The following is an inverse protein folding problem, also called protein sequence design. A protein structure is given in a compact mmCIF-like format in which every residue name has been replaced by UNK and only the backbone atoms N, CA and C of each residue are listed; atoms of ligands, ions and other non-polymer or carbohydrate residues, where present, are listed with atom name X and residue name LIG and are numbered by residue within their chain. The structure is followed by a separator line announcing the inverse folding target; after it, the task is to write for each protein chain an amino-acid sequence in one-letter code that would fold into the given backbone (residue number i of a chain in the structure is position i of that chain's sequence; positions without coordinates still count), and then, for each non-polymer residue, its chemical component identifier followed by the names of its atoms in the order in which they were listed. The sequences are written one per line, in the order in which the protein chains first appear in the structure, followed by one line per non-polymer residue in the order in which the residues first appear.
data_IF_824412480940
#
_entry.id   IF_824412480940
#
_cell.length_a   1.000
_cell.length_b   1.000
_cell.length_c   1.000
_cell.angle_alpha   90.00
_cell.angle_beta   90.00
_cell.angle_gamma   90.00
#
_symmetry.space_group_name_H-M   'P 1'
#
loop_
_entity.id
_entity.type
_entity.pdbx_description
1 polymer ?
#
# COMPACT_ATOMS: atom_id res chain seq x y z
N UNK A 1 -0.73 -39.92 -46.80
CA UNK A 1 -0.81 -38.72 -45.50
C UNK A 1 -0.60 -39.64 -44.20
N UNK A 2 0.44 -38.84 -43.98
CA UNK A 2 0.83 -37.47 -42.65
C UNK A 2 -0.43 -37.67 -41.71
N UNK A 3 -0.24 -37.63 -40.45
CA UNK A 3 1.11 -37.19 -39.80
C UNK A 3 0.55 -38.15 -38.49
N UNK A 4 1.76 -37.77 -37.42
CA UNK A 4 2.07 -37.99 -35.95
C UNK A 4 1.55 -36.71 -35.69
N UNK A 5 1.13 -36.87 -34.02
CA UNK A 5 1.33 -35.81 -32.63
C UNK A 5 -0.18 -35.24 -32.62
N UNK A 6 -0.48 -36.24 -31.98
CA UNK A 6 -1.88 -35.35 -30.93
C UNK A 6 -0.16 -35.77 -29.61
N UNK A 7 0.24 -34.76 -29.32
CA UNK A 7 1.07 -34.44 -27.80
C UNK A 7 0.32 -34.60 -27.18
N UNK A 8 -0.16 -35.20 -26.00
CA UNK A 8 -1.04 -34.56 -24.67
C UNK A 8 0.24 -33.93 -24.17
N UNK A 9 -0.34 -32.16 -23.60
CA UNK A 9 0.71 -31.42 -23.18
C UNK A 9 0.17 -31.52 -21.76
N UNK A 10 1.02 -32.37 -21.12
CA UNK A 10 1.12 -32.41 -19.68
C UNK A 10 0.40 -31.25 -18.93
N UNK A 11 -0.73 -31.53 -18.21
CA UNK A 11 -1.07 -30.25 -17.80
C UNK A 11 -0.71 -29.70 -16.91
N UNK A 12 0.14 -28.91 -17.00
CA UNK A 12 1.08 -28.24 -15.43
C UNK A 12 0.34 -28.00 -14.58
N UNK A 13 0.57 -28.66 -13.10
CA UNK A 13 -0.42 -28.34 -12.09
C UNK A 13 -0.49 -26.98 -11.52
N UNK A 14 -1.72 -27.01 -12.05
CA UNK A 14 -2.16 -25.50 -11.46
C UNK A 14 -1.75 -25.33 -10.59
N UNK A 15 -0.57 -24.13 -10.49
CA UNK A 15 0.58 -23.76 -9.37
C UNK A 15 -0.47 -23.24 -8.04
N UNK A 16 -0.54 -23.99 -6.91
CA UNK A 16 -1.19 -23.54 -5.83
C UNK A 16 -1.30 -22.09 -5.42
N UNK A 17 -2.07 -21.57 -6.06
CA UNK A 17 -2.15 -20.09 -5.75
C UNK A 17 -2.93 -19.60 -4.09
N UNK A 18 -2.58 -19.78 -2.99
CA UNK A 18 -3.34 -19.44 -2.12
C UNK A 18 -4.63 -18.41 -2.40
N UNK A 19 -5.79 -18.87 -2.73
CA UNK A 19 -6.86 -17.81 -2.92
C UNK A 19 -7.25 -16.88 -2.03
N UNK A 20 -6.52 -17.06 -0.48
CA UNK A 20 -7.05 -16.27 0.42
C UNK A 20 -5.98 -15.34 0.31
N UNK A 21 -4.51 -15.62 0.04
CA UNK A 21 -3.40 -14.20 0.32
C UNK A 21 -3.90 -13.05 1.16
N UNK A 22 -5.10 -12.34 1.17
CA UNK A 22 -5.99 -11.36 1.33
C UNK A 22 -6.40 -11.80 3.15
N UNK A 23 -6.27 -12.75 3.47
CA UNK A 23 -6.23 -12.88 5.36
C UNK A 23 -5.93 -12.35 6.16
N UNK A 24 -4.09 -12.06 5.24
CA UNK A 24 -3.36 -11.58 6.77
C UNK A 24 -3.06 -9.76 6.20
N UNK A 25 -3.41 -9.24 7.00
CA UNK A 25 -2.66 -7.88 7.21
C UNK A 25 -1.57 -7.12 6.79
N UNK A 26 -0.85 -6.75 5.40
CA UNK A 26 -0.08 -6.40 5.09
C UNK A 26 0.45 -5.15 5.51
N UNK A 27 1.85 -4.71 5.17
CA UNK A 27 1.81 -3.16 5.83
C UNK A 27 0.86 -1.96 6.71
N UNK A 28 0.61 -0.85 6.34
CA UNK A 28 0.50 0.04 7.28
C UNK A 28 -1.08 -0.58 7.73
N UNK A 29 -1.60 -0.89 6.44
CA UNK A 29 -3.24 -1.83 7.14
C UNK A 29 -3.24 -2.70 8.22
N UNK A 30 -1.97 -3.37 8.55
CA UNK A 30 -1.57 -4.20 9.60
C UNK A 30 -1.77 -2.82 11.12
N UNK A 31 -0.71 -2.39 11.03
CA UNK A 31 -1.34 -1.51 12.15
C UNK A 31 -2.03 -0.46 12.31
N UNK A 32 -3.19 0.07 11.12
CA UNK A 32 -4.68 0.31 11.47
C UNK A 32 -5.32 -0.83 12.05
N UNK A 33 -5.56 -2.67 11.97
CA UNK A 33 -5.87 -3.60 12.32
C UNK A 33 -5.54 -3.43 13.93
N UNK A 34 -4.47 -3.98 14.49
CA UNK A 34 -3.91 -3.36 15.56
C UNK A 34 -4.19 -2.42 16.59
N UNK A 35 -4.24 -1.25 16.44
CA UNK A 35 -4.59 -0.17 16.97
C UNK A 35 -6.37 -0.19 16.66
N UNK A 36 -7.13 -1.42 16.19
CA UNK A 36 -8.64 -1.03 16.03
C UNK A 36 -8.98 0.32 15.72
N UNK A 37 -8.20 1.15 14.55
CA UNK A 37 -8.90 1.93 13.35
C UNK A 37 -9.42 1.78 12.62
N UNK A 38 -9.40 0.32 12.05
CA UNK A 38 -10.34 -0.39 10.99
C UNK A 38 -11.06 -1.34 11.96
N UNK A 39 -11.94 -1.96 11.32
CA UNK A 39 -12.50 -3.60 11.51
C UNK A 39 -11.60 -4.79 10.78
N UNK A 40 -11.78 -6.18 10.80
CA UNK A 40 -11.60 -6.88 9.88
C UNK A 40 -12.37 -6.49 8.37
N UNK A 41 -14.24 -6.29 8.81
CA UNK A 41 -14.57 -6.00 7.83
C UNK A 41 -14.62 -4.86 6.83
N UNK A 42 -14.13 -3.85 7.14
CA UNK A 42 -13.51 -2.47 6.34
C UNK A 42 -12.35 -3.52 5.83
N UNK A 43 -11.33 -3.68 6.24
CA UNK A 43 -10.30 -4.23 5.48
C UNK A 43 -10.61 -5.24 4.32
N UNK A 44 -11.44 -6.45 4.55
CA UNK A 44 -12.11 -7.23 3.78
C UNK A 44 -12.68 -6.50 2.36
N UNK A 45 -13.28 -5.48 2.76
CA UNK A 45 -13.82 -4.21 1.81
C UNK A 45 -12.78 -3.80 1.02
N UNK A 46 -11.65 -3.38 1.74
CA UNK A 46 -11.06 -2.82 0.93
C UNK A 46 -10.20 -3.45 -0.05
N UNK A 47 -9.79 -4.98 0.17
CA UNK A 47 -9.27 -6.08 -0.47
C UNK A 47 -10.56 -6.47 -1.41
N UNK A 48 -11.52 -6.36 -1.19
CA UNK A 48 -12.04 -6.68 -2.70
C UNK A 48 -12.25 -5.30 -3.25
N UNK A 49 -12.42 -3.89 -3.05
CA UNK A 49 -12.18 -2.86 -3.91
C UNK A 49 -10.91 -3.35 -4.68
N UNK A 50 -9.69 -3.29 -4.03
CA UNK A 50 -8.39 -3.52 -4.83
C UNK A 50 -8.06 -4.81 -6.29
N UNK A 51 -9.33 -5.92 -5.98
CA UNK A 51 -9.45 -6.96 -6.77
C UNK A 51 -9.86 -6.31 -7.74
N UNK A 52 -11.22 -5.13 -7.78
CA UNK A 52 -12.11 -4.64 -8.71
C UNK A 52 -11.08 -3.92 -9.22
N UNK A 53 -10.56 -3.40 -8.80
CA UNK A 53 -9.47 -1.55 -9.01
C UNK A 53 -7.82 -2.24 -8.84
N UNK A 54 -7.13 -2.79 -9.68
CA UNK A 54 -5.96 -3.13 -8.65
C UNK A 54 -4.67 -1.39 -9.21
N UNK A 55 -5.01 -0.61 -9.47
CA UNK A 55 -4.49 0.89 -9.57
C UNK A 55 -4.33 1.33 -8.05
N UNK A 56 -5.74 0.94 -7.44
CA UNK A 56 -6.23 1.75 -5.95
C UNK A 56 -5.31 0.84 -5.03
N UNK A 57 -4.38 1.31 -3.89
CA UNK A 57 -3.82 1.00 -2.61
C UNK A 57 -5.24 0.49 -1.59
N UNK A 58 -4.89 -0.52 -0.83
CA UNK A 58 -5.89 -0.86 -0.35
C UNK A 58 -6.15 0.25 0.95
N UNK A 59 -4.55 1.13 1.47
CA UNK A 59 -5.28 2.45 2.62
C UNK A 59 -5.81 3.20 1.65
N UNK A 60 -5.62 3.65 0.18
CA UNK A 60 -6.72 4.64 -0.63
C UNK A 60 -8.01 4.29 -0.43
N UNK A 61 -8.71 2.87 -1.41
CA UNK A 61 -9.35 2.30 -0.85
C UNK A 61 -10.18 2.40 0.56
N UNK A 62 -9.66 2.42 1.87
CA UNK A 62 -10.00 2.01 3.18
C UNK A 62 -11.05 3.99 2.94
N UNK A 63 -9.85 5.03 2.69
CA UNK A 63 -9.83 6.59 2.97
C UNK A 63 -11.32 6.85 2.16
N UNK A 64 -11.09 6.26 0.27
CA UNK A 64 -11.91 6.10 -0.34
C UNK A 64 -13.41 6.01 0.29
N UNK A 65 -13.56 4.46 0.92
CA UNK A 65 -14.42 4.05 2.08
C UNK A 65 -14.90 5.09 3.34
N UNK A 66 -14.08 6.29 3.95
CA UNK A 66 -14.67 6.41 4.58
C UNK A 66 -14.00 5.85 5.84
N UNK A 67 -13.74 5.14 6.12
CA UNK A 67 -13.27 4.18 7.10
C UNK A 67 -12.12 4.22 7.89
N UNK A 68 -11.41 5.38 7.54
CA UNK A 68 -9.98 6.07 8.10
C UNK A 68 -9.94 7.10 7.19
N UNK A 69 -9.86 8.21 8.45
CA UNK A 69 -9.19 9.95 7.25
C UNK A 69 -7.95 9.44 7.30
N UNK A 70 -7.04 10.38 6.13
CA UNK A 70 -5.88 10.64 5.68
C UNK A 70 -4.65 10.68 6.78
N UNK A 71 -5.19 11.77 7.96
CA UNK A 71 -4.35 11.68 8.81
C UNK A 71 -3.61 10.17 9.69
N UNK A 72 -4.62 9.43 9.98
CA UNK A 72 -4.89 8.76 10.67
C UNK A 72 -4.10 7.16 9.29
N UNK A 73 -4.20 7.02 8.22
CA UNK A 73 -3.07 6.35 7.31
C UNK A 73 -1.58 7.26 7.38
N UNK A 74 -1.41 8.34 7.28
CA UNK A 74 -0.41 8.52 7.63
C UNK A 74 0.34 8.11 8.64
N UNK A 75 -0.12 8.42 9.66
CA UNK A 75 -0.01 8.15 11.12
C UNK A 75 0.10 6.70 11.46
N UNK A 76 -0.31 5.80 10.56
CA UNK A 76 0.11 3.96 10.85
C UNK A 76 0.84 3.95 9.66
N UNK A 77 1.28 4.60 8.19
CA UNK A 77 2.75 4.02 7.92
C UNK A 77 3.69 4.80 8.26
N UNK A 78 3.91 5.94 9.45
CA UNK A 78 4.89 6.07 9.72
C UNK A 78 5.32 5.71 11.07
N UNK A 79 4.14 4.81 11.96
CA UNK A 79 4.33 3.42 12.84
C UNK A 79 4.48 2.10 11.87
N UNK A 80 4.63 1.77 10.88
CA UNK A 80 4.48 0.63 10.38
C UNK A 80 6.54 0.72 9.88
N UNK A 81 6.74 1.68 9.34
CA UNK A 81 8.24 2.31 9.08
C UNK A 81 9.22 2.39 10.27
N UNK A 82 8.49 2.39 11.64
CA UNK A 82 9.36 2.96 12.77
C UNK A 82 9.59 4.12 12.86
N UNK A 83 9.10 5.10 12.12
CA UNK A 83 9.33 6.66 12.15
C UNK A 83 8.38 7.49 12.85
N UNK A 84 8.81 8.66 13.15
CA UNK A 84 8.07 9.46 13.92
C UNK A 84 7.17 10.28 13.20
N UNK A 85 5.63 10.39 13.17
CA UNK A 85 5.06 11.39 12.46
C UNK A 85 5.03 12.68 13.02
N UNK A 86 5.85 13.73 12.35
CA UNK A 86 5.33 15.15 12.58
C UNK A 86 4.96 16.28 11.80
N UNK A 87 4.65 17.10 12.10
CA UNK A 87 4.13 18.42 11.66
C UNK A 87 5.21 19.33 11.44
N UNK A 88 6.08 19.31 10.03
CA UNK A 88 7.16 20.28 9.69
C UNK A 88 6.34 21.58 9.59
N UNK A 89 6.76 22.82 10.36
CA UNK A 89 6.77 23.82 9.97
C UNK A 89 8.25 24.76 8.97
N UNK A 90 8.04 26.02 8.62
CA UNK A 90 8.63 26.37 7.84
C UNK A 90 9.83 26.50 8.70
N UNK A 91 10.16 26.88 10.29
CA UNK A 91 10.76 27.16 11.37
C UNK A 91 11.65 25.89 11.67
N UNK A 92 11.08 24.88 11.65
CA UNK A 92 11.94 23.52 11.37
C UNK A 92 12.81 23.19 10.67
N UNK A 93 12.98 24.00 9.22
CA UNK A 93 13.92 23.42 8.34
C UNK A 93 15.30 24.34 8.11
N UNK A 94 16.18 23.56 7.96
CA UNK A 94 17.56 24.24 7.98
C UNK A 94 17.63 25.15 6.77
N UNK A 95 17.77 26.14 6.31
CA UNK A 95 18.04 26.75 4.89
C UNK A 95 18.94 26.26 4.59
N UNK A 96 20.43 26.11 4.56
CA UNK A 96 21.56 25.76 4.53
C UNK A 96 21.04 23.93 3.74
N UNK A 97 20.91 22.90 4.39
CA UNK A 97 20.18 22.10 4.53
C UNK A 97 18.84 21.80 3.13
N UNK A 98 18.28 22.66 3.31
CA UNK A 98 17.12 23.13 2.23
C UNK A 98 17.71 23.50 1.05
N UNK A 99 18.77 24.07 0.87
CA UNK A 99 19.50 24.86 -0.10
C UNK A 99 20.50 23.33 -1.33
N UNK A 100 20.66 22.59 -0.34
CA UNK A 100 21.28 21.14 -0.88
C UNK A 100 20.49 20.66 -1.82
N UNK A 101 19.69 20.55 -2.10
CA UNK A 101 18.87 20.06 -3.12
C UNK A 101 18.19 20.74 -3.68
N UNK A 102 17.41 20.86 -5.35
CA UNK A 102 17.01 21.30 -6.25
C UNK A 102 15.99 21.48 -5.88
N UNK A 103 15.25 23.18 -5.88
CA UNK A 103 13.14 22.74 -5.65
C UNK A 103 12.59 22.23 -6.30
N UNK A 104 12.81 21.42 -7.54
CA UNK A 104 12.20 21.24 -8.32
C UNK A 104 12.06 19.64 -7.84
N UNK A 105 13.40 19.23 -7.50
CA UNK A 105 13.43 17.41 -6.91
C UNK A 105 12.70 17.51 -5.86
N UNK A 106 12.69 18.93 -4.87
CA UNK A 106 11.52 18.60 -3.45
C UNK A 106 10.23 19.03 -3.87
N UNK A 107 9.83 19.47 -4.41
CA UNK A 107 8.76 19.61 -4.95
C UNK A 107 7.85 18.48 -5.52
N UNK A 108 8.76 17.72 -6.47
CA UNK A 108 8.51 16.23 -7.58
C UNK A 108 8.26 15.06 -6.71
N UNK A 109 9.25 15.45 -5.69
CA UNK A 109 9.50 14.08 -4.48
C UNK A 109 8.42 14.15 -3.38
N UNK A 110 8.26 15.18 -2.85
CA UNK A 110 7.19 16.02 -2.06
C UNK A 110 8.63 15.49 -0.61
N UNK A 111 9.85 15.47 -0.75
CA UNK A 111 10.76 15.46 0.51
C UNK A 111 11.26 17.06 0.29
N UNK A 112 11.51 16.75 2.32
CA UNK A 112 11.94 18.02 2.96
C UNK A 112 12.89 17.49 3.34
N UNK A 113 14.55 18.01 3.01
CA UNK A 113 16.14 16.76 3.71
C UNK A 113 16.16 17.75 5.14
#
# INVERSE_FOLDING_TARGET
MAEASESEVPGFPTVWSPKDVCDVPRGPAAVLLEKGQISHQQFEAACRRQKEDPHISILDALVQAKAVDELTVLQAVAAYFDVPFQSITADDVDKSTFELLDPEFIKRRKVIP
#
